data_IF_587482808092
#
_entry.id   IF_587482808092
#
_cell.length_a   1.000
_cell.length_b   1.000
_cell.length_c   1.000
_cell.angle_alpha   90.00
_cell.angle_beta   90.00
_cell.angle_gamma   90.00
#
_symmetry.space_group_name_H-M   'P 1'
#
loop_
_entity.id
_entity.type
_entity.pdbx_description
1 polymer ?
#
# COMPACT_ATOMS: atom_id res chain seq x y z
N UNK A 1 9.61 14.76 -1.87
CA UNK A 1 9.16 14.05 -1.54
C UNK A 1 9.82 13.03 -0.62
N UNK A 2 10.79 13.65 0.49
CA UNK A 2 11.94 12.99 1.23
C UNK A 2 11.63 11.40 1.22
N UNK A 3 11.70 10.54 0.45
CA UNK A 3 11.59 8.93 1.13
C UNK A 3 12.20 8.59 2.02
N UNK A 4 11.60 8.00 2.97
CA UNK A 4 11.85 7.41 4.08
C UNK A 4 12.04 5.79 4.20
N UNK A 5 12.96 5.65 4.76
CA UNK A 5 13.36 4.33 4.97
C UNK A 5 12.85 3.46 5.46
N UNK A 6 12.20 2.09 5.12
CA UNK A 6 11.56 0.77 5.42
C UNK A 6 11.58 1.14 7.04
N UNK A 7 12.62 0.98 7.66
CA UNK A 7 12.57 1.28 8.91
C UNK A 7 12.04 2.05 9.23
N UNK A 8 11.94 3.43 8.91
CA UNK A 8 10.85 4.44 9.28
C UNK A 8 9.22 4.15 9.64
N UNK A 9 8.86 2.98 8.56
CA UNK A 9 7.40 3.10 8.58
C UNK A 9 7.51 1.84 9.60
N UNK A 10 7.93 1.37 10.22
CA UNK A 10 8.18 0.34 11.58
C UNK A 10 8.26 -1.14 10.83
N UNK A 11 9.10 -1.22 9.83
CA UNK A 11 9.19 -2.59 8.89
C UNK A 11 10.40 -3.12 9.76
N UNK A 12 9.99 -4.40 9.74
CA UNK A 12 11.40 -5.29 10.84
C UNK A 12 12.27 -5.62 10.16
N UNK A 13 13.57 -5.35 9.62
CA UNK A 13 14.79 -5.94 8.83
C UNK A 13 15.47 -7.19 9.79
N UNK A 14 14.83 -7.97 10.75
CA UNK A 14 14.90 -9.10 11.08
C UNK A 14 13.96 -10.18 10.47
N UNK A 15 12.57 -9.33 9.44
CA UNK A 15 12.17 -10.19 9.10
C UNK A 15 12.84 -10.74 7.51
N UNK A 16 12.81 -12.05 6.98
CA UNK A 16 13.88 -12.07 5.67
C UNK A 16 13.38 -11.32 4.73
N UNK A 17 11.77 -11.45 4.24
CA UNK A 17 11.35 -11.11 3.41
C UNK A 17 11.10 -9.25 3.58
N UNK A 18 11.48 -8.86 4.66
CA UNK A 18 11.54 -7.34 4.66
C UNK A 18 13.09 -6.88 3.95
N UNK A 19 13.74 -7.76 4.75
CA UNK A 19 15.37 -7.69 4.26
C UNK A 19 15.79 -7.81 2.87
N UNK A 20 14.66 -8.72 2.40
CA UNK A 20 14.59 -9.46 0.71
C UNK A 20 14.04 -7.96 -0.32
N UNK A 21 12.90 -7.57 -0.01
CA UNK A 21 12.54 -6.05 -0.52
C UNK A 21 13.25 -5.11 -0.22
N UNK A 22 13.88 -4.69 0.53
CA UNK A 22 14.71 -3.63 0.89
C UNK A 22 15.90 -3.88 -0.15
N UNK A 23 16.86 -5.29 0.15
CA UNK A 23 18.01 -5.76 -1.21
C UNK A 23 17.96 -5.37 -2.72
N UNK A 24 16.64 -6.08 -2.71
CA UNK A 24 15.70 -6.06 -4.09
C UNK A 24 15.34 -4.94 -4.73
N UNK A 25 14.48 -3.74 -3.74
CA UNK A 25 13.70 -2.75 -4.60
C UNK A 25 15.02 -1.59 -4.16
N UNK A 26 15.74 -1.51 -3.74
CA UNK A 26 16.15 -0.68 -2.44
C UNK A 26 15.24 -0.09 -1.12
N UNK A 27 15.98 0.65 -0.08
CA UNK A 27 15.55 0.87 1.08
C UNK A 27 15.00 2.26 0.63
N UNK A 28 14.91 2.77 -0.14
CA UNK A 28 13.56 3.87 -0.92
C UNK A 28 12.81 3.69 -1.70
N UNK A 29 12.53 2.23 -2.35
CA UNK A 29 11.96 1.71 -3.22
C UNK A 29 12.54 2.69 -4.62
N UNK A 30 13.55 2.29 -4.91
CA UNK A 30 14.03 3.27 -6.01
C UNK A 30 14.61 2.69 -7.61
N UNK A 31 14.46 1.01 -7.62
CA UNK A 31 14.30 0.36 -8.43
C UNK A 31 12.99 -0.37 -8.45
N UNK A 32 12.02 0.12 -7.78
CA UNK A 32 10.44 -0.59 -8.32
C UNK A 32 10.04 0.42 -9.13
N UNK A 33 9.22 -0.49 -10.19
CA UNK A 33 8.55 0.18 -11.19
C UNK A 33 6.76 0.74 -10.49
N UNK A 34 6.50 1.83 -10.95
CA UNK A 34 4.89 2.49 -10.48
C UNK A 34 4.21 1.58 -10.65
N UNK A 35 4.38 0.42 -11.75
CA UNK A 35 3.42 -0.43 -12.30
C UNK A 35 3.56 -1.27 -10.75
N UNK A 36 4.42 -1.84 -10.66
CA UNK A 36 4.87 -2.70 -9.15
C UNK A 36 3.86 -2.40 -8.03
N UNK A 37 5.03 -1.15 -7.51
CA UNK A 37 4.65 -0.21 -6.52
C UNK A 37 2.84 -0.48 -6.45
N UNK A 38 2.06 -0.02 -7.29
CA UNK A 38 0.57 -0.30 -7.23
C UNK A 38 0.57 -1.23 -7.22
N UNK A 39 0.79 -2.83 -7.72
CA UNK A 39 0.46 -3.71 -7.68
C UNK A 39 0.68 -4.37 -5.74
N UNK A 40 1.66 -4.24 -5.75
CA UNK A 40 2.25 -4.79 -4.44
C UNK A 40 1.46 -4.00 -3.27
N UNK A 41 1.17 -2.90 -2.98
CA UNK A 41 0.22 -2.09 -2.77
C UNK A 41 -1.37 -2.56 -2.47
N UNK A 42 -1.85 -3.37 -3.51
CA UNK A 42 -3.24 -3.57 -3.61
C UNK A 42 -3.07 -5.03 -3.08
N UNK A 43 -2.02 -5.81 -3.33
CA UNK A 43 -2.03 -7.32 -2.72
C UNK A 43 -2.13 -7.01 -0.64
N UNK A 44 -0.66 -5.89 -0.38
CA UNK A 44 -0.73 -5.77 0.61
C UNK A 44 -1.58 -5.66 1.38
N UNK A 45 -2.02 -4.68 0.92
CA UNK A 45 -4.08 -4.07 1.83
C UNK A 45 -4.63 -4.80 1.46
N UNK A 46 -4.75 -6.27 0.30
CA UNK A 46 -6.23 -6.86 0.48
C UNK A 46 -5.79 -8.13 1.38
N UNK A 47 -4.18 -8.42 1.80
CA UNK A 47 -4.02 -9.47 2.51
C UNK A 47 -4.45 -8.82 3.86
N UNK A 48 -3.85 -7.57 4.10
CA UNK A 48 -4.02 -7.03 5.82
C UNK A 48 -5.58 -7.00 5.88
N UNK A 49 -6.23 -6.79 4.96
CA UNK A 49 -7.91 -6.74 5.47
C UNK A 49 -8.32 -8.07 5.62
N UNK A 50 -7.99 -9.54 4.61
CA UNK A 50 -7.99 -10.91 5.28
C UNK A 50 -7.62 -10.92 6.82
N UNK A 51 -6.94 -10.16 6.62
CA UNK A 51 -6.12 -10.41 8.87
C UNK A 51 -6.93 -10.27 9.69
N UNK A 52 -7.55 -8.57 9.30
CA UNK A 52 -7.86 -7.43 9.94
C UNK A 52 -8.88 -8.17 10.92
N UNK A 53 -8.87 -8.18 12.14
CA UNK A 53 -9.26 -9.48 12.72
C UNK A 53 -11.09 -8.47 13.07
N UNK A 54 -11.67 -7.39 12.28
CA UNK A 54 -12.89 -7.10 11.87
C UNK A 54 -13.61 -8.56 11.18
N UNK A 55 -14.66 -8.68 11.78
CA UNK A 55 -15.84 -9.63 11.22
C UNK A 55 -16.79 -8.97 10.87
N UNK A 56 -16.11 -7.70 10.91
CA UNK A 56 -17.52 -7.01 9.55
C UNK A 56 -17.26 -6.56 8.74
N UNK A 57 -18.22 -6.74 7.33
CA UNK A 57 -18.07 -6.32 5.92
C UNK A 57 -17.39 -4.97 5.56
N UNK A 58 -16.73 -4.59 4.80
CA UNK A 58 -16.59 -2.88 4.40
C UNK A 58 -18.01 -2.47 4.68
N UNK A 59 -18.05 -1.16 4.84
CA UNK A 59 -18.89 -0.63 5.63
C UNK A 59 -20.03 -0.03 3.96
N UNK A 60 -21.11 0.26 3.81
CA UNK A 60 -21.86 0.79 2.88
C UNK A 60 -21.07 1.84 2.13
N UNK A 61 -20.70 3.04 2.39
CA UNK A 61 -20.14 3.89 1.99
C UNK A 61 -18.66 3.69 1.55
N UNK A 62 -17.62 2.18 2.07
CA UNK A 62 -16.35 2.20 1.63
C UNK A 62 -16.76 1.41 -0.02
N UNK A 63 -18.09 0.47 -0.10
CA UNK A 63 -18.44 -0.40 -0.94
C UNK A 63 -18.66 1.03 -2.69
N UNK A 64 -19.28 1.72 -1.98
CA UNK A 64 -19.81 3.08 -2.89
C UNK A 64 -18.57 3.37 -3.42
N UNK A 65 -17.63 3.77 -2.63
CA UNK A 65 -16.41 4.32 -2.75
C UNK A 65 -15.49 3.19 -4.15
N UNK A 66 -15.75 2.09 -3.58
CA UNK A 66 -14.88 1.25 -4.52
C UNK A 66 -15.93 0.91 -6.35
N UNK A 67 -17.15 1.33 -5.58
CA UNK A 67 -18.00 1.01 -6.92
C UNK A 67 -17.85 1.99 -7.76
N UNK A 68 -17.04 2.94 -7.14
CA UNK A 68 -16.97 4.57 -8.07
C UNK A 68 -15.24 4.47 -8.56
N UNK A 69 -14.79 3.99 -8.19
CA UNK A 69 -12.94 4.00 -8.57
C UNK A 69 -12.71 4.32 -9.60
N UNK A 70 -13.86 3.94 -11.14
CA UNK A 70 -13.40 3.70 -12.48
C UNK A 70 -13.55 5.42 -12.56
N UNK A 71 -14.46 6.50 -12.09
CA UNK A 71 -14.38 7.85 -12.17
C UNK A 71 -13.27 8.36 -11.99
N UNK A 72 -12.29 7.69 -11.26
CA UNK A 72 -11.06 8.58 -10.66
C UNK A 72 -9.67 8.32 -11.66
N UNK A 73 -9.21 8.88 -12.59
CA UNK A 73 -8.14 9.32 -13.02
C UNK A 73 -7.05 8.02 -12.31
N UNK A 74 -5.65 8.00 -12.81
CA UNK A 74 -4.68 7.34 -12.09
C UNK A 74 -4.07 8.13 -11.13
N UNK A 75 -4.39 9.63 -11.33
CA UNK A 75 -3.11 10.31 -10.50
C UNK A 75 -4.31 10.68 -9.03
N UNK A 76 -5.51 10.69 -8.97
CA UNK A 76 -6.22 10.58 -8.25
C UNK A 76 -6.35 9.26 -7.42
N UNK A 77 -6.50 8.69 -7.75
CA UNK A 77 -6.10 7.45 -7.45
C UNK A 77 -4.59 6.93 -6.36
N UNK A 78 -3.64 6.95 -7.06
CA UNK A 78 -2.55 7.65 -6.13
C UNK A 78 -2.41 8.24 -4.84
N UNK A 79 -3.02 10.00 -5.47
CA UNK A 79 -3.22 10.63 -3.89
C UNK A 79 -4.40 10.43 -2.94
N UNK A 80 -5.12 9.67 -3.58
CA UNK A 80 -6.39 8.67 -2.87
C UNK A 80 -5.35 8.01 -1.43
N UNK A 81 -4.79 7.24 -2.48
CA UNK A 81 -4.09 6.05 -1.65
C UNK A 81 -3.00 6.55 -0.52
N UNK A 82 -2.06 7.76 -0.85
CA UNK A 82 -1.38 8.33 -0.09
C UNK A 82 -1.85 9.14 0.87
N UNK A 83 -3.31 9.56 0.64
CA UNK A 83 -4.27 10.35 2.07
C UNK A 83 -4.40 9.14 2.66
N UNK A 84 -4.82 8.07 2.32
CA UNK A 84 -5.15 6.44 3.43
C UNK A 84 -4.16 6.09 4.04
N UNK A 85 -2.87 6.24 3.07
CA UNK A 85 -1.69 5.89 3.93
C UNK A 85 -1.15 6.74 4.96
N UNK A 86 -1.57 7.84 5.05
CA UNK A 86 -0.88 9.45 6.27
C UNK A 86 -2.17 9.54 7.15
N UNK A 87 -3.58 9.07 6.96
CA UNK A 87 -4.36 9.34 7.83
C UNK A 87 -4.58 8.80 9.21
#
# INVERSE_FOLDING_TARGET
MATKPLGYWGCDYNLPLIKDIAETFGEFFENMSQADTLWLIARIAHEAWQEEPSDQPPSEEAEEVRSRLHELSLAQKMALIQALANS
#
